data_IF_076579031129
#
_entry.id   IF_076579031129
#
_cell.length_a   1.000
_cell.length_b   1.000
_cell.length_c   1.000
_cell.angle_alpha   90.00
_cell.angle_beta   90.00
_cell.angle_gamma   90.00
#
_symmetry.space_group_name_H-M   'P 1'
#
loop_
_entity.id
_entity.type
_entity.pdbx_description
1 polymer ?
#
# COMPACT_ATOMS: atom_id res chain seq x y z
N UNK A 1 -6.54 -0.99 5.15
CA UNK A 1 -5.73 -0.10 5.36
C UNK A 1 -6.51 0.91 4.52
N UNK A 2 -6.32 2.36 4.85
CA UNK A 2 -7.05 3.54 3.78
C UNK A 2 -6.43 4.13 3.21
N UNK A 3 -6.81 4.69 1.88
CA UNK A 3 -6.05 5.76 1.08
C UNK A 3 -6.87 6.84 0.83
N UNK A 4 -6.67 7.84 0.96
CA UNK A 4 -7.35 9.59 0.91
C UNK A 4 -6.52 10.13 0.33
N UNK A 5 -7.26 10.59 -0.82
CA UNK A 5 -7.00 11.48 -1.87
C UNK A 5 -7.03 12.95 -1.35
N UNK A 6 -6.03 13.83 -0.90
CA UNK A 6 -6.02 15.14 -0.26
C UNK A 6 -5.18 16.31 -1.49
N UNK A 7 -5.11 15.59 -2.36
CA UNK A 7 -4.51 16.37 -3.64
C UNK A 7 -5.71 17.15 -4.59
N UNK A 8 -5.15 17.69 -5.54
CA UNK A 8 -6.91 18.40 -6.72
C UNK A 8 -6.84 17.76 -7.69
N UNK A 9 -6.42 16.05 -7.79
CA UNK A 9 -6.42 15.03 -9.05
C UNK A 9 -7.70 14.27 -7.89
N UNK A 10 -8.94 14.24 -9.14
CA UNK A 10 -9.73 13.47 -8.96
C UNK A 10 -9.37 11.59 -9.35
N UNK A 11 -9.62 10.80 -8.51
CA UNK A 11 -9.43 9.44 -9.53
C UNK A 11 -8.27 9.07 -8.78
N UNK A 12 -7.23 9.75 -8.35
CA UNK A 12 -5.78 9.21 -7.93
C UNK A 12 -5.74 7.83 -6.54
N UNK A 13 -6.86 8.35 -6.31
CA UNK A 13 -6.91 7.44 -4.87
C UNK A 13 -7.38 5.94 -5.21
N UNK A 14 -7.97 6.09 -6.00
CA UNK A 14 -8.67 4.34 -6.71
C UNK A 14 -7.04 3.83 -7.85
N UNK A 15 -6.33 4.35 -8.27
CA UNK A 15 -5.57 4.24 -9.42
C UNK A 15 -4.47 3.39 -8.48
N UNK A 16 -4.12 4.39 -7.30
CA UNK A 16 -2.85 4.10 -5.97
C UNK A 16 -3.66 2.91 -5.52
N UNK A 17 -4.93 2.63 -5.11
CA UNK A 17 -5.85 1.47 -4.38
C UNK A 17 -5.31 -0.02 -5.39
N UNK A 18 -5.71 0.16 -6.58
CA UNK A 18 -5.61 -0.52 -7.15
C UNK A 18 -4.09 -1.12 -7.80
N UNK A 19 -3.46 -0.56 -7.28
CA UNK A 19 -2.12 -0.23 -7.85
C UNK A 19 -1.46 -1.12 -6.26
N UNK A 20 -2.24 -1.01 -5.30
CA UNK A 20 -1.43 -1.20 -4.31
C UNK A 20 -1.96 -2.54 -3.56
N UNK A 21 -3.38 -2.87 -4.46
CA UNK A 21 -4.13 -4.04 -4.47
C UNK A 21 -3.39 -4.79 -5.44
N UNK A 22 -2.98 -4.74 -6.09
CA UNK A 22 -1.90 -5.96 -6.98
C UNK A 22 -0.77 -5.98 -6.62
N UNK A 23 -0.52 -5.58 -5.33
CA UNK A 23 1.47 -5.66 -4.45
C UNK A 23 1.22 -6.60 -3.74
N UNK A 24 -0.37 -6.57 -3.59
CA UNK A 24 -1.04 -7.55 -2.20
C UNK A 24 -1.41 -6.83 -1.00
N UNK A 25 -1.39 -5.82 -1.30
CA UNK A 25 -1.80 -4.62 0.20
C UNK A 25 -3.55 -4.79 -0.02
N UNK A 26 -4.11 -4.57 1.59
CA UNK A 26 -5.72 -5.07 1.70
C UNK A 26 -5.99 -3.68 1.83
N UNK A 27 -5.78 -3.10 0.72
CA UNK A 27 -6.80 -1.39 0.62
C UNK A 27 -8.40 -1.59 0.89
N UNK A 28 -8.66 -0.52 1.20
CA UNK A 28 -10.13 -0.27 1.64
C UNK A 28 -10.36 0.44 0.75
N UNK A 29 -11.83 0.97 0.70
CA UNK A 29 -12.32 2.01 -0.60
C UNK A 29 -11.76 3.08 -0.26
N UNK A 30 -11.20 3.54 -1.53
CA UNK A 30 -10.52 4.93 -1.48
C UNK A 30 -11.72 6.42 -1.41
N UNK A 31 -11.14 7.04 -0.35
CA UNK A 31 -12.02 7.87 0.17
C UNK A 31 -10.92 9.15 -0.38
N UNK A 32 -11.37 10.66 -0.15
CA UNK A 32 -11.23 12.13 -0.42
C UNK A 32 -11.23 12.51 0.97
N UNK A 33 -10.26 13.09 0.94
CA UNK A 33 -9.48 14.38 2.14
C UNK A 33 -10.76 15.18 2.19
N UNK A 34 -11.42 15.85 3.46
CA UNK A 34 -12.33 17.46 3.89
C UNK A 34 -11.68 18.23 3.45
N UNK A 35 -10.23 17.83 3.68
CA UNK A 35 -9.06 19.18 3.30
C UNK A 35 -7.86 18.70 2.37
N UNK A 36 -7.34 19.43 1.48
CA UNK A 36 -6.58 19.39 0.43
C UNK A 36 -5.37 19.63 1.00
N UNK A 37 -3.97 18.78 1.18
CA UNK A 37 -2.82 18.67 1.40
C UNK A 37 -1.53 18.80 0.56
N UNK A 38 -0.94 19.61 0.69
CA UNK A 38 0.16 19.90 -0.01
C UNK A 38 1.14 18.64 -0.18
N UNK A 39 1.62 18.14 1.13
CA UNK A 39 2.40 16.64 1.54
C UNK A 39 1.75 15.76 1.32
N UNK A 40 2.01 14.47 1.11
CA UNK A 40 1.75 13.32 1.02
C UNK A 40 2.10 12.57 2.54
N UNK A 41 1.51 11.82 3.10
CA UNK A 41 1.75 11.66 4.41
C UNK A 41 1.50 10.24 4.39
N UNK A 42 1.54 9.24 5.28
CA UNK A 42 1.34 7.66 6.38
C UNK A 42 0.48 8.04 7.61
N UNK A 43 -0.42 8.03 8.03
CA UNK A 43 -0.47 7.90 9.26
C UNK A 43 -0.94 6.75 9.69
N UNK A 44 -0.39 6.59 10.75
CA UNK A 44 -0.02 5.61 11.44
C UNK A 44 -0.25 4.61 12.90
N UNK A 45 -1.12 3.85 13.33
CA UNK A 45 -1.04 3.90 14.56
C UNK A 45 0.38 2.90 15.06
N UNK A 46 0.86 3.13 16.35
CA UNK A 46 1.94 2.47 16.73
C UNK A 46 1.74 0.91 16.60
N UNK A 47 1.11 0.46 16.97
CA UNK A 47 0.27 -0.97 16.48
C UNK A 47 0.66 -1.25 14.90
N UNK A 48 0.61 -0.42 13.68
CA UNK A 48 0.56 -0.65 12.00
C UNK A 48 1.92 0.08 12.20
N UNK A 49 3.11 0.49 13.01
CA UNK A 49 4.11 0.80 12.62
C UNK A 49 5.19 0.01 11.37
N UNK A 50 4.83 -1.40 11.43
CA UNK A 50 5.57 -2.37 10.04
C UNK A 50 5.47 -2.23 9.10
N UNK A 51 3.72 -1.88 9.18
CA UNK A 51 2.87 -1.61 7.95
C UNK A 51 3.44 -0.68 7.00
N UNK A 52 3.24 0.66 7.73
CA UNK A 52 3.78 1.61 7.56
C UNK A 52 5.15 1.64 6.88
N UNK A 53 6.09 1.10 7.10
CA UNK A 53 7.31 1.27 6.70
C UNK A 53 7.39 0.42 5.66
N UNK A 54 6.70 -0.39 5.15
CA UNK A 54 6.89 -1.31 4.08
C UNK A 54 6.05 -0.08 2.92
N UNK A 55 4.99 0.67 3.24
CA UNK A 55 4.33 1.36 2.64
C UNK A 55 4.53 2.58 2.16
N UNK A 56 6.28 3.04 3.09
CA UNK A 56 6.76 4.25 2.49
C UNK A 56 7.77 3.62 1.54
N UNK A 57 8.68 2.29 1.61
CA UNK A 57 8.98 1.53 0.87
C UNK A 57 9.00 1.68 -0.53
N UNK A 58 7.39 1.55 -0.78
CA UNK A 58 6.33 1.41 -2.04
C UNK A 58 6.08 3.06 -2.41
N UNK A 59 6.06 3.97 -1.67
CA UNK A 59 5.68 5.12 -2.05
C UNK A 59 6.81 6.30 -1.21
N UNK A 60 7.87 6.19 -1.69
CA UNK A 60 9.16 6.99 -1.49
C UNK A 60 8.73 8.63 -0.68
N UNK A 61 7.94 8.73 -1.87
CA UNK A 61 7.27 10.16 -1.79
C UNK A 61 6.31 11.06 -0.02
N UNK A 62 5.89 9.95 -0.06
CA UNK A 62 5.56 9.67 1.31
C UNK A 62 6.00 9.78 2.77
N UNK A 63 5.51 10.91 3.77
CA UNK A 63 6.01 11.13 5.05
C UNK A 63 5.36 10.23 6.10
N UNK A 64 6.09 9.62 6.72
CA UNK A 64 5.19 9.18 8.24
C UNK A 64 5.21 9.96 9.41
N UNK A 65 4.36 9.89 9.67
CA UNK A 65 3.49 10.43 10.71
C UNK A 65 2.91 9.17 11.71
N UNK A 66 3.25 9.24 12.70
CA UNK A 66 2.62 8.57 13.89
C UNK A 66 2.17 9.51 14.37
N UNK A 67 0.97 8.15 14.79
CA UNK A 67 -0.07 8.98 15.44
C UNK A 67 -0.89 7.84 16.30
N UNK A 68 -0.21 8.32 17.66
CA UNK A 68 -0.12 7.24 18.92
C UNK A 68 -1.45 7.70 19.65
N UNK A 69 -2.45 8.80 19.14
CA UNK A 69 -3.90 8.50 19.62
C UNK A 69 -4.59 7.42 18.96
N UNK A 70 -4.29 7.07 18.08
CA UNK A 70 -5.75 6.24 17.67
C UNK A 70 -4.92 4.67 17.54
N UNK A 71 -5.31 3.41 17.35
CA UNK A 71 -5.29 1.93 17.21
C UNK A 71 -5.63 1.49 15.94
N UNK A 72 -4.78 0.47 15.66
CA UNK A 72 -5.25 -0.30 13.90
C UNK A 72 -5.39 0.96 13.04
N UNK A 73 -4.95 1.91 13.14
CA UNK A 73 -4.88 2.72 11.71
C UNK A 73 -3.91 2.89 10.98
N UNK A 74 -4.50 2.82 9.68
CA UNK A 74 -2.91 3.07 8.47
C UNK A 74 -4.00 4.02 7.80
N UNK A 75 -3.50 4.37 7.35
CA UNK A 75 -3.90 5.73 5.92
C UNK A 75 -2.91 6.47 5.57
N UNK A 76 -3.18 6.41 4.24
CA UNK A 76 -2.18 6.65 3.54
C UNK A 76 -3.18 8.03 2.71
N UNK A 77 -2.64 9.57 3.12
CA UNK A 77 -2.95 10.83 2.66
C UNK A 77 -2.18 11.44 1.27
N UNK A 78 -2.82 10.71 0.39
CA UNK A 78 -2.34 11.33 -1.26
C UNK A 78 -2.01 13.44 -1.17
N UNK A 79 -1.52 13.73 -1.20
CA UNK A 79 -1.44 15.31 -0.95
C UNK A 79 -0.86 15.42 -2.55
N UNK A 80 -0.51 16.89 -2.93
CA UNK A 80 -0.34 17.56 -4.42
C UNK A 80 1.01 16.90 -4.68
N UNK A 81 2.10 17.14 -3.65
CA UNK A 81 3.14 16.29 -3.62
C UNK A 81 3.56 14.82 -4.44
N UNK A 82 2.57 14.12 -3.88
CA UNK A 82 2.60 12.98 -4.62
C UNK A 82 3.15 12.89 -6.54
N UNK A 83 4.10 11.66 -6.44
CA UNK A 83 4.42 11.73 -8.07
C UNK A 83 4.16 10.81 -9.06
N UNK A 84 3.12 9.85 -8.31
CA UNK A 84 2.60 8.70 -9.21
C UNK A 84 3.07 7.86 -9.12
N UNK A 85 4.63 7.85 -8.35
CA UNK A 85 5.49 6.56 -8.31
C UNK A 85 4.87 5.63 -7.54
N UNK A 86 4.61 4.59 -7.20
CA UNK A 86 4.07 3.58 -6.63
C UNK A 86 5.41 2.43 -7.23
N UNK A 87 5.97 1.87 -6.37
CA UNK A 87 6.78 0.49 -6.45
C UNK A 87 6.91 -0.85 -5.60
N UNK A 88 6.92 -1.89 -5.74
CA UNK A 88 6.89 -2.46 -5.09
C UNK A 88 7.88 -2.46 -4.49
N UNK A 89 7.85 -2.80 -2.71
CA UNK A 89 8.56 -3.34 -1.85
C UNK A 89 9.75 -4.32 -2.22
N UNK A 90 11.10 -3.81 -1.78
CA UNK A 90 12.09 -4.97 -1.61
C UNK A 90 12.12 -6.26 -1.21
N UNK A 91 10.99 -6.01 -0.04
CA UNK A 91 10.58 -7.05 0.76
C UNK A 91 9.46 -7.55 0.64
N UNK A 92 9.38 -8.68 -0.21
CA UNK A 92 7.98 -9.46 -0.68
C UNK A 92 7.39 -9.22 0.95
N UNK A 93 6.12 -8.32 0.91
CA UNK A 93 5.24 -8.82 1.82
C UNK A 93 4.63 -10.21 1.76
N UNK A 94 5.34 -10.97 2.79
CA UNK A 94 5.04 -12.83 3.09
C UNK A 94 3.42 -12.45 3.29
N UNK A 95 2.71 -12.10 2.79
CA UNK A 95 1.17 -12.84 2.64
C UNK A 95 1.68 -13.80 2.08
N UNK A 96 1.26 -15.23 2.70
CA UNK A 96 1.74 -16.41 3.09
C UNK A 96 0.66 -16.79 1.43
N UNK A 97 1.17 -16.75 0.35
CA UNK A 97 0.61 -17.82 -0.75
C UNK A 97 0.17 -18.91 0.03
N UNK A 98 -0.78 -19.78 -0.08
CA UNK A 98 -0.51 -21.14 -0.39
C UNK A 98 0.20 -21.32 -1.41
N UNK A 99 1.52 -21.71 -1.63
CA UNK A 99 2.52 -22.24 -2.68
C UNK A 99 1.24 -23.54 -3.41
N UNK A 100 0.76 -22.91 -4.29
CA UNK A 100 -0.25 -24.31 -5.18
C UNK A 100 1.24 -23.82 -6.49
N UNK A 101 2.50 -23.93 -6.13
CA UNK A 101 3.71 -24.70 -6.90
C UNK A 101 3.60 -26.44 -6.56
N UNK A 102 2.54 -27.24 -6.82
CA UNK A 102 3.14 -27.95 -7.13
C UNK A 102 2.03 -29.18 -8.21
N UNK A 103 2.06 -29.01 -9.46
CA UNK A 103 2.29 -29.48 -10.50
C UNK A 103 3.61 -30.15 -11.41
N UNK A 104 4.47 -29.89 -11.01
CA UNK A 104 5.76 -30.52 -11.47
C UNK A 104 5.23 -32.01 -11.22
N UNK A 105 5.00 -32.73 -12.46
CA UNK A 105 5.06 -34.11 -12.46
C UNK A 105 6.54 -34.11 -13.73
N UNK A 106 7.31 -34.64 -13.31
CA UNK A 106 9.10 -34.79 -14.21
C UNK A 106 9.22 -36.32 -14.11
N UNK A 107 8.57 -37.41 -15.19
CA UNK A 107 9.29 -38.49 -15.45
C UNK A 107 8.56 -38.82 -16.86
N UNK A 108 9.92 -38.66 -17.76
CA UNK A 108 10.54 -40.01 -18.33
C UNK A 108 9.60 -41.09 -18.87
N UNK A 109 10.02 -41.52 -20.26
CA UNK A 109 10.27 -42.22 -21.45
C UNK A 109 9.99 -43.75 -21.14
N UNK A 110 9.20 -44.49 -22.12
CA UNK A 110 9.71 -46.00 -22.35
C UNK A 110 8.26 -46.94 -22.15
N UNK A 111 7.82 -47.41 -23.44
CA UNK A 111 6.79 -48.29 -24.09
C UNK A 111 6.96 -48.56 -25.79
#
# INVERSE_FOLDING_TARGET
>A
MQVVNASSRSGLAGEVSETLNSLGFDVGEPESADQPTTETVIRFSPDQAAAAEVLRATVPSASEVPDPGSTNVLQLVLGQSFDDVVRAPSEPIALAAPTTEASAEPAVTCT
#
